data_IF_465551845254
#
_entry.id   IF_465551845254
#
_cell.length_a   1.000
_cell.length_b   1.000
_cell.length_c   1.000
_cell.angle_alpha   90.00
_cell.angle_beta   90.00
_cell.angle_gamma   90.00
#
_symmetry.space_group_name_H-M   'P 1'
#
loop_
_entity.id
_entity.type
_entity.pdbx_description
1 polymer ?
#
# COMPACT_ATOMS: atom_id res chain seq x y z
N UNK A 1 -4.27 -23.00 5.55
CA UNK A 1 -4.50 -23.51 3.99
C UNK A 1 -3.97 -22.96 2.76
N UNK A 2 -2.70 -23.39 2.09
CA UNK A 2 -2.19 -23.04 1.21
C UNK A 2 -3.14 -22.56 -0.31
N UNK A 3 -3.00 -20.84 -0.72
CA UNK A 3 -3.43 -20.30 -1.12
C UNK A 3 -4.36 -19.31 -0.76
N UNK A 4 -4.40 -19.03 0.38
CA UNK A 4 -5.47 -18.39 1.27
C UNK A 4 -5.39 -16.71 1.08
N UNK A 5 -6.32 -15.75 1.31
CA UNK A 5 -6.46 -14.55 1.20
C UNK A 5 -6.01 -14.30 2.52
N UNK A 6 -5.33 -14.77 3.90
CA UNK A 6 -4.77 -14.95 4.78
C UNK A 6 -3.34 -15.38 4.86
N UNK A 7 -2.99 -16.08 4.11
CA UNK A 7 -1.70 -16.39 3.84
C UNK A 7 -1.31 -15.24 3.23
N UNK A 8 -1.56 -14.62 1.83
CA UNK A 8 -0.92 -13.48 1.10
C UNK A 8 -0.90 -12.17 1.96
N UNK A 9 -2.43 -12.14 3.09
CA UNK A 9 -1.71 -11.04 3.91
C UNK A 9 -0.64 -11.23 4.89
N UNK A 10 -0.78 -12.22 5.52
CA UNK A 10 0.89 -12.08 6.10
C UNK A 10 1.96 -12.17 5.83
N UNK A 11 2.29 -12.77 4.30
CA UNK A 11 3.46 -12.82 3.53
C UNK A 11 3.61 -11.25 3.54
N UNK A 12 2.67 -10.36 3.13
CA UNK A 12 2.75 -8.62 3.03
C UNK A 12 2.99 -7.96 3.73
N UNK A 13 2.86 -8.79 4.93
CA UNK A 13 2.90 -7.74 6.22
C UNK A 13 4.23 -8.23 6.60
N UNK A 14 4.89 -9.54 6.77
CA UNK A 14 6.10 -10.03 6.81
C UNK A 14 7.10 -9.13 5.84
N UNK A 15 6.98 -9.05 4.79
CA UNK A 15 7.47 -8.57 3.73
C UNK A 15 7.89 -7.19 3.97
N UNK A 16 6.91 -6.33 4.61
CA UNK A 16 6.74 -4.48 4.73
C UNK A 16 7.75 -4.72 6.14
N UNK A 17 7.89 -5.51 7.14
CA UNK A 17 8.19 -5.62 8.44
C UNK A 17 9.97 -5.89 8.32
N UNK A 18 9.82 -7.13 7.42
CA UNK A 18 11.60 -7.29 7.13
C UNK A 18 12.39 -6.65 6.66
N UNK A 19 11.69 -5.79 4.97
CA UNK A 19 12.50 -5.17 4.17
C UNK A 19 12.68 -3.70 3.98
N UNK A 20 13.58 -2.57 3.77
CA UNK A 20 13.64 -1.47 4.14
C UNK A 20 13.54 -0.53 3.15
N UNK A 21 14.00 -1.13 1.55
CA UNK A 21 13.66 -0.12 0.02
C UNK A 21 13.40 -0.77 -0.73
N UNK A 22 12.56 -1.86 -0.93
CA UNK A 22 11.84 -3.22 -1.57
C UNK A 22 10.98 -2.19 -2.39
N UNK A 23 10.36 -2.93 -4.14
CA UNK A 23 8.86 -2.66 -4.36
C UNK A 23 8.48 -3.75 -4.46
N UNK A 24 7.43 -3.98 -4.18
CA UNK A 24 6.52 -5.43 -4.00
C UNK A 24 5.51 -4.67 -5.16
N UNK A 25 5.51 -5.79 -6.53
CA UNK A 25 4.90 -6.05 -7.75
C UNK A 25 3.48 -7.03 -7.07
N UNK A 26 2.08 -6.92 -7.09
CA UNK A 26 1.14 -7.32 -7.11
C UNK A 26 0.08 -7.34 -8.14
N UNK A 27 0.39 -9.06 -9.13
CA UNK A 27 -0.18 -8.87 -10.11
C UNK A 27 -1.35 -10.11 -9.95
N UNK A 28 -2.07 -9.96 -11.38
CA UNK A 28 -3.65 -10.89 -11.30
C UNK A 28 -4.80 -10.36 -12.00
N UNK A 29 -5.55 -11.11 -12.62
CA UNK A 29 -6.23 -11.08 -13.26
C UNK A 29 -7.40 -9.80 -12.75
N UNK A 30 -8.26 -9.31 -13.70
CA UNK A 30 -8.81 -7.93 -12.82
C UNK A 30 -10.21 -8.81 -12.31
N UNK A 31 -10.65 -7.93 -11.30
CA UNK A 31 -11.59 -8.72 -10.59
C UNK A 31 -11.04 -9.96 -9.27
N UNK A 32 -9.72 -10.32 -8.99
CA UNK A 32 -9.09 -11.02 -8.05
C UNK A 32 -9.12 -10.14 -6.73
N UNK A 33 -9.92 -8.87 -6.32
CA UNK A 33 -9.50 -8.55 -5.30
C UNK A 33 -8.25 -8.08 -5.14
N UNK A 34 -7.49 -7.23 -5.98
CA UNK A 34 -6.02 -7.09 -4.91
C UNK A 34 -6.39 -5.67 -4.60
N UNK A 35 -6.96 -4.75 -5.25
CA UNK A 35 -6.99 -2.99 -4.59
C UNK A 35 -7.90 -3.51 -2.97
N UNK A 36 -8.56 -4.43 -3.08
CA UNK A 36 -9.12 -4.93 -1.80
C UNK A 36 -8.36 -5.30 -0.76
N UNK A 37 -7.72 -5.86 -1.19
CA UNK A 37 -6.29 -6.67 -0.77
C UNK A 37 -5.26 -5.78 0.07
N UNK A 38 -4.88 -4.98 -0.85
CA UNK A 38 -4.26 -3.21 -0.58
C UNK A 38 -4.93 -2.39 0.47
N UNK A 39 -6.43 -2.49 0.27
CA UNK A 39 -7.22 -1.79 1.64
C UNK A 39 -7.50 -2.28 2.60
N UNK A 40 -7.37 -4.11 2.87
CA UNK A 40 -6.95 -4.37 4.00
C UNK A 40 -5.87 -4.28 5.03
N UNK A 41 -4.76 -4.42 3.85
CA UNK A 41 -3.27 -4.02 4.41
C UNK A 41 -3.56 -2.94 5.35
N UNK A 42 -3.65 -1.70 4.51
CA UNK A 42 -4.05 -0.34 4.64
C UNK A 42 -4.47 -0.17 6.14
N UNK A 43 -5.61 -0.81 6.26
CA UNK A 43 -6.58 -0.61 7.55
C UNK A 43 -5.76 -1.71 8.79
N UNK A 44 -4.90 -2.39 8.90
CA UNK A 44 -4.41 -3.55 9.30
C UNK A 44 -3.16 -2.46 9.84
N UNK A 45 -2.23 -2.01 9.33
CA UNK A 45 -1.31 -0.97 9.13
C UNK A 45 -1.44 -0.19 9.77
N UNK A 46 -2.04 0.71 9.59
CA UNK A 46 -2.74 2.06 10.53
C UNK A 46 -3.29 2.16 11.53
N UNK A 47 -3.81 0.52 11.83
CA UNK A 47 -4.27 0.31 13.39
C UNK A 47 -2.81 -0.25 13.84
N UNK A 48 -2.47 -1.48 13.52
CA UNK A 48 -0.60 -1.70 14.66
C UNK A 48 0.42 -0.43 14.25
N UNK A 49 0.22 0.21 13.42
CA UNK A 49 1.32 1.39 13.65
C UNK A 49 1.24 2.98 14.11
N UNK A 50 -0.01 3.05 14.76
CA UNK A 50 -0.53 3.40 15.69
C UNK A 50 0.73 3.88 17.27
N UNK A 51 1.14 2.37 17.32
CA UNK A 51 1.96 2.07 18.62
C UNK A 51 3.74 2.42 18.22
N UNK A 52 4.15 2.40 17.13
CA UNK A 52 5.41 1.83 16.45
C UNK A 52 5.95 3.13 15.97
N UNK A 53 7.44 3.69 16.17
CA UNK A 53 7.88 5.14 15.83
C UNK A 53 8.42 5.32 14.75
N UNK A 54 7.98 4.31 13.83
CA UNK A 54 8.28 4.43 12.48
C UNK A 54 7.01 5.70 11.60
N UNK A 55 7.72 6.76 10.88
CA UNK A 55 6.83 7.30 10.14
C UNK A 55 6.65 6.93 8.65
N UNK A 56 5.41 6.24 8.28
CA UNK A 56 5.02 6.07 7.07
C UNK A 56 3.73 6.62 6.55
N UNK A 57 3.47 6.66 5.23
CA UNK A 57 2.63 7.31 4.67
C UNK A 57 1.68 6.21 3.65
N UNK A 58 0.43 6.18 3.73
CA UNK A 58 -0.30 4.97 2.82
C UNK A 58 -0.72 6.23 1.26
N UNK A 59 -0.66 6.21 0.53
CA UNK A 59 -0.66 7.06 -0.48
C UNK A 59 -1.41 5.86 -1.84
N UNK A 60 -2.55 6.31 -2.50
CA UNK A 60 -3.26 5.48 -3.35
C UNK A 60 -3.17 6.36 -4.54
N UNK A 61 -2.17 6.05 -5.61
CA UNK A 61 -2.52 6.23 -6.98
C UNK A 61 -3.26 5.47 -7.83
N UNK A 62 -3.96 5.96 -8.99
CA UNK A 62 -4.69 5.13 -9.56
C UNK A 62 -5.27 6.52 -10.93
N UNK A 63 -4.30 5.31 -11.79
CA UNK A 63 -3.95 5.85 -13.14
C UNK A 63 -5.55 6.57 -14.43
N UNK A 64 -6.08 5.72 -13.40
CA UNK A 64 -7.93 6.07 -14.14
C UNK A 64 -8.36 7.37 -13.56
N UNK A 65 -7.76 7.81 -12.40
CA UNK A 65 -8.27 9.32 -11.72
C UNK A 65 -7.35 10.35 -12.13
N UNK A 66 -5.89 9.81 -13.04
CA UNK A 66 -4.72 10.81 -13.51
C UNK A 66 -4.30 10.38 -14.87
N UNK A 67 -4.64 11.29 -15.91
CA UNK A 67 -5.05 10.95 -16.84
C UNK A 67 -3.38 10.75 -17.09
N UNK A 68 -2.30 11.79 -17.01
CA UNK A 68 -0.81 12.25 -17.10
C UNK A 68 0.08 11.58 -16.24
N UNK A 69 0.97 10.70 -16.68
CA UNK A 69 1.75 9.73 -15.84
C UNK A 69 2.62 10.65 -15.50
N UNK A 70 3.07 11.82 -15.98
CA UNK A 70 3.89 13.10 -15.67
C UNK A 70 3.18 14.13 -13.99
N UNK A 71 2.22 13.33 -13.78
CA UNK A 71 1.92 13.82 -12.69
C UNK A 71 1.76 12.99 -11.45
N UNK A 72 2.17 12.10 -11.60
CA UNK A 72 2.54 10.49 -10.23
C UNK A 72 3.32 11.66 -9.24
N UNK A 73 4.30 12.07 -10.02
CA UNK A 73 5.31 12.67 -8.26
C UNK A 73 5.34 13.62 -7.75
N UNK A 74 4.09 14.53 -8.87
CA UNK A 74 3.53 16.02 -7.88
C UNK A 74 2.39 15.23 -7.24
N UNK A 75 1.75 14.21 -7.62
CA UNK A 75 0.80 13.85 -6.83
C UNK A 75 0.83 13.08 -5.34
N UNK A 76 1.72 12.35 -5.55
CA UNK A 76 2.88 11.55 -4.45
C UNK A 76 2.97 13.05 -3.25
N UNK A 77 4.13 13.91 -3.69
CA UNK A 77 4.36 14.86 -3.12
C UNK A 77 3.69 15.88 -2.58
N UNK A 78 2.34 16.53 -3.18
CA UNK A 78 1.02 17.03 -2.46
C UNK A 78 0.32 16.23 -1.65
N UNK A 79 0.54 14.80 -1.60
CA UNK A 79 -0.29 13.77 -0.20
C UNK A 79 0.51 13.71 0.37
N UNK A 80 2.39 13.43 1.01
CA UNK A 80 2.83 14.09 1.61
C UNK A 80 3.11 15.27 2.51
N UNK A 81 3.17 16.48 1.47
CA UNK A 81 2.59 17.79 2.10
C UNK A 81 1.57 17.90 3.45
N UNK A 82 0.64 17.03 2.76
CA UNK A 82 -0.99 16.85 3.43
C UNK A 82 -0.77 16.42 5.01
N UNK A 83 0.13 15.07 5.43
CA UNK A 83 0.53 14.47 6.03
C UNK A 83 1.32 15.45 7.37
N UNK A 84 1.76 16.59 7.04
CA UNK A 84 2.56 17.32 7.97
C UNK A 84 1.83 18.48 8.23
N UNK A 85 0.29 18.99 8.19
CA UNK A 85 -0.11 19.67 8.64
C UNK A 85 -0.86 19.22 10.50
#
# INVERSE_FOLDING_TARGET
MPGTRVETINYLLTWIAEYDDGVLWCSGLAGTGKSALVGTLHKLLSFQMSGRSHLAAFIRYDRTEYWYSSELITSIAYSLGMFDQ
#
